data_IF_285720930915
#
_entry.id   IF_285720930915
#
_cell.length_a   1.000
_cell.length_b   1.000
_cell.length_c   1.000
_cell.angle_alpha   90.00
_cell.angle_beta   90.00
_cell.angle_gamma   90.00
#
_symmetry.space_group_name_H-M   'P 1'
#
loop_
_entity.id
_entity.type
_entity.pdbx_description
1 polymer ?
#
# COMPACT_ATOMS: atom_id res chain seq x y z
N UNK A 1 11.29 -26.34 -12.58
CA UNK A 1 10.21 -26.12 -12.33
C UNK A 1 10.20 -25.22 -11.66
N UNK A 2 9.98 -25.01 -12.04
CA UNK A 2 9.70 -24.35 -11.48
C UNK A 2 9.25 -23.91 -10.81
N UNK A 3 8.99 -23.95 -10.90
CA UNK A 3 8.01 -23.89 -9.69
C UNK A 3 8.25 -22.61 -9.38
N UNK A 4 7.73 -21.11 -9.99
CA UNK A 4 7.68 -20.40 -10.08
C UNK A 4 6.29 -20.00 -9.39
N UNK A 5 5.07 -20.68 -10.15
CA UNK A 5 3.72 -20.12 -9.79
C UNK A 5 3.50 -21.21 -8.04
N UNK A 6 2.55 -19.93 -7.59
CA UNK A 6 2.89 -20.17 -6.44
C UNK A 6 3.94 -19.44 -5.26
N UNK A 7 4.65 -18.57 -6.32
CA UNK A 7 5.61 -17.84 -5.41
C UNK A 7 5.42 -16.80 -5.64
N UNK A 8 4.67 -16.42 -6.48
CA UNK A 8 3.90 -14.98 -6.86
C UNK A 8 3.03 -14.33 -5.75
N UNK A 9 3.68 -13.35 -5.51
CA UNK A 9 3.18 -12.49 -4.03
C UNK A 9 2.60 -11.09 -4.76
N UNK A 10 1.32 -10.89 -4.26
CA UNK A 10 0.61 -9.72 -4.77
C UNK A 10 0.08 -8.74 -2.99
N UNK A 11 0.58 -7.88 -3.17
CA UNK A 11 0.33 -6.89 -2.01
C UNK A 11 -1.00 -5.90 -2.27
N UNK A 12 -2.10 -5.92 -1.37
CA UNK A 12 -2.85 -4.63 -1.25
C UNK A 12 -1.74 -3.94 -0.12
N UNK A 13 -1.97 -2.49 -0.46
CA UNK A 13 -1.33 -1.52 0.56
C UNK A 13 -2.32 -0.16 1.03
N UNK A 14 -1.78 0.22 2.10
CA UNK A 14 -2.31 1.89 2.20
C UNK A 14 -1.27 2.63 2.60
N UNK A 15 -1.06 3.75 1.33
CA UNK A 15 0.05 4.38 2.04
C UNK A 15 -0.49 6.15 2.68
N UNK A 16 -0.20 6.82 2.93
CA UNK A 16 -0.70 7.83 4.01
C UNK A 16 0.75 9.37 3.61
N UNK A 17 0.62 10.48 3.61
CA UNK A 17 0.99 11.40 3.97
C UNK A 17 1.46 11.72 5.07
N UNK A 18 2.57 12.42 5.28
CA UNK A 18 3.01 12.02 7.16
C UNK A 18 2.01 12.65 8.09
N UNK A 19 1.14 13.49 8.05
CA UNK A 19 0.26 13.81 9.11
C UNK A 19 -1.00 13.10 8.65
N UNK A 20 -1.14 11.82 8.14
CA UNK A 20 -2.16 11.01 8.24
C UNK A 20 -3.03 11.50 7.38
N UNK A 21 -3.43 12.39 7.06
CA UNK A 21 -4.68 13.49 6.33
C UNK A 21 -5.24 12.51 5.24
N UNK A 22 -4.45 11.77 4.44
CA UNK A 22 -4.69 10.87 3.27
C UNK A 22 -4.27 9.89 3.14
N UNK A 23 -4.95 8.64 2.22
CA UNK A 23 -4.85 7.59 2.39
C UNK A 23 -4.94 7.54 1.19
N UNK A 24 -4.32 6.00 0.56
CA UNK A 24 -3.97 5.85 -0.49
C UNK A 24 -4.22 4.35 -0.61
N UNK A 25 -4.94 3.40 -1.60
CA UNK A 25 -4.64 2.05 -1.22
C UNK A 25 -4.58 1.56 -2.65
N UNK A 26 -3.09 0.63 -3.10
CA UNK A 26 -3.18 0.28 -4.24
C UNK A 26 -2.67 -1.33 -4.06
N UNK A 27 -2.04 -1.77 -5.39
CA UNK A 27 -2.04 -3.40 -5.36
C UNK A 27 -0.64 -3.16 -6.12
N UNK A 28 -0.13 -4.26 -5.88
CA UNK A 28 1.47 -4.26 -6.37
C UNK A 28 2.12 -5.50 -6.19
N UNK A 29 2.58 -5.98 -6.90
CA UNK A 29 3.58 -7.29 -6.81
C UNK A 29 5.03 -7.29 -6.64
N UNK A 30 5.39 -6.19 -6.11
CA UNK A 30 6.25 -5.97 -5.43
C UNK A 30 6.46 -4.64 -4.69
N UNK A 31 6.08 -4.74 -3.40
CA UNK A 31 5.89 -3.84 -1.92
C UNK A 31 7.16 -2.96 -2.13
N UNK A 32 8.38 -3.52 -1.94
CA UNK A 32 9.49 -2.87 -1.52
C UNK A 32 9.33 -1.67 -3.31
N UNK A 33 9.44 -2.12 -4.41
CA UNK A 33 9.95 -1.42 -5.84
C UNK A 33 9.03 -0.25 -5.67
N UNK A 34 7.06 -0.95 -5.38
CA UNK A 34 6.37 -0.07 -5.50
C UNK A 34 6.43 1.29 -4.50
N UNK A 35 6.61 1.29 -3.30
CA UNK A 35 7.41 2.44 -2.42
C UNK A 35 8.73 3.32 -3.13
N UNK A 36 9.66 2.67 -3.24
CA UNK A 36 10.28 3.14 -3.96
C UNK A 36 10.08 4.47 -5.01
N UNK A 37 8.99 3.57 -6.09
CA UNK A 37 8.28 4.46 -7.09
C UNK A 37 7.64 5.53 -6.42
N UNK A 38 7.03 5.11 -5.71
CA UNK A 38 6.10 6.56 -4.73
C UNK A 38 6.93 7.49 -4.23
N UNK A 39 7.66 7.14 -3.54
CA UNK A 39 9.00 8.64 -3.06
C UNK A 39 9.78 8.94 -4.19
N UNK A 40 10.15 8.51 -5.39
CA UNK A 40 10.62 8.96 -6.42
C UNK A 40 9.78 9.86 -7.11
N UNK A 41 8.66 9.60 -7.40
CA UNK A 41 7.35 10.41 -8.10
C UNK A 41 7.43 11.33 -7.27
N UNK A 42 6.97 11.65 -6.07
CA UNK A 42 7.18 12.68 -5.30
C UNK A 42 8.26 13.12 -5.14
N UNK A 43 9.20 13.24 -5.18
CA UNK A 43 10.56 13.87 -5.62
C UNK A 43 10.11 14.36 -7.05
N UNK A 44 10.32 13.77 -8.00
CA UNK A 44 10.32 14.68 -9.59
C UNK A 44 9.49 15.16 -9.67
N UNK A 45 7.91 15.02 -8.80
CA UNK A 45 6.98 16.03 -9.22
C UNK A 45 6.34 15.42 -10.45
N UNK A 46 6.24 14.43 -10.16
CA UNK A 46 5.04 13.58 -11.11
C UNK A 46 3.86 13.72 -10.70
N UNK A 47 2.94 13.70 -11.57
CA UNK A 47 1.17 14.00 -10.72
C UNK A 47 0.46 12.99 -10.71
N UNK A 48 1.18 11.94 -10.16
CA UNK A 48 -0.12 10.78 -9.67
C UNK A 48 -0.69 11.28 -8.10
N UNK A 49 -1.86 10.46 -7.94
CA UNK A 49 -2.76 11.17 -6.35
C UNK A 49 -1.21 10.48 -5.59
N UNK A 50 -0.93 9.66 -5.38
CA UNK A 50 0.43 9.96 -3.86
C UNK A 50 1.51 10.91 -4.48
N UNK A 51 1.35 11.19 -5.18
CA UNK A 51 2.77 12.44 -5.18
C UNK A 51 1.83 13.35 -5.35
N UNK A 52 0.70 13.89 -5.62
CA UNK A 52 0.06 15.05 -5.17
C UNK A 52 -0.03 15.20 -3.36
N UNK A 53 -0.18 14.61 -3.12
CA UNK A 53 -0.37 14.16 -1.41
C UNK A 53 0.54 14.50 -0.63
N UNK A 54 1.91 13.70 -1.24
CA UNK A 54 3.07 13.26 -0.48
C UNK A 54 2.49 11.94 0.14
N UNK A 55 2.14 11.68 -0.41
CA UNK A 55 1.43 9.95 0.24
C UNK A 55 2.67 8.99 0.30
N UNK A 56 3.60 8.69 0.62
CA UNK A 56 4.81 7.90 1.01
C UNK A 56 5.12 6.95 1.75
N UNK A 57 4.52 7.32 3.02
CA UNK A 57 4.42 6.23 4.58
C UNK A 57 3.39 5.19 4.27
N UNK A 58 4.03 3.66 4.29
CA UNK A 58 3.45 2.78 4.31
C UNK A 58 2.51 2.56 5.81
N UNK A 59 1.07 2.45 6.02
CA UNK A 59 0.19 1.82 7.15
C UNK A 59 0.33 0.69 7.00
N UNK A 60 -0.32 0.02 5.93
CA UNK A 60 -1.10 -1.20 6.16
C UNK A 60 -0.64 -2.16 4.91
N UNK A 61 -0.04 -3.43 5.27
CA UNK A 61 -0.35 -4.06 3.81
C UNK A 61 -0.73 -5.61 3.75
N UNK A 62 -1.45 -6.37 2.72
CA UNK A 62 -1.77 -7.78 2.93
C UNK A 62 -1.00 -8.57 1.35
N UNK A 63 -0.76 -9.34 1.73
CA UNK A 63 -0.28 -10.20 1.08
C UNK A 63 -1.08 -11.77 0.54
N UNK A 64 -0.76 -12.00 -0.67
CA UNK A 64 -2.43 -12.16 -1.87
C UNK A 64 -1.17 -13.26 -2.35
N UNK A 65 -1.89 -14.86 -2.41
CA UNK A 65 -0.99 -15.46 -3.92
C UNK A 65 -1.70 -14.87 -5.19
N UNK A 66 -2.95 -14.83 -5.16
CA UNK A 66 -3.40 -14.80 -6.75
C UNK A 66 -3.89 -13.28 -6.63
N UNK A 67 -3.41 -12.66 -7.78
CA UNK A 67 -4.18 -11.10 -8.44
C UNK A 67 -5.36 -10.92 -8.14
N UNK A 68 -5.94 -11.94 -8.61
CA UNK A 68 -7.95 -11.51 -8.99
C UNK A 68 -8.23 -10.99 -7.20
N UNK A 69 -7.51 -11.78 -6.50
CA UNK A 69 -7.79 -11.58 -4.76
C UNK A 69 -7.43 -10.26 -4.33
N UNK A 70 -5.92 -9.80 -4.75
CA UNK A 70 -5.63 -8.86 -4.66
C UNK A 70 -6.54 -7.49 -4.75
N UNK A 71 -6.82 -7.33 -6.42
CA UNK A 71 -7.64 -6.70 -7.29
C UNK A 71 -8.80 -6.17 -6.35
N UNK A 72 -9.68 -7.22 -5.91
CA UNK A 72 -10.88 -7.21 -5.32
C UNK A 72 -10.67 -6.93 -4.26
N UNK A 73 -9.72 -7.32 -3.44
CA UNK A 73 -9.76 -6.50 -1.86
C UNK A 73 -9.14 -5.09 -2.08
N UNK A 74 -8.59 -4.55 -2.93
CA UNK A 74 -8.14 -3.13 -2.90
C UNK A 74 -9.00 -2.47 -3.49
N UNK A 75 -10.12 -3.02 -4.14
CA UNK A 75 -11.95 -2.42 -4.43
C UNK A 75 -12.41 -1.64 -3.49
N UNK A 76 -12.68 -3.17 -2.63
CA UNK A 76 -12.77 -3.29 -1.34
C UNK A 76 -12.80 -2.08 -0.08
N UNK A 77 -11.52 -1.95 -0.29
CA UNK A 77 -11.09 -0.94 0.41
C UNK A 77 -10.94 0.10 0.26
N UNK A 78 -10.86 0.61 -1.08
CA UNK A 78 -10.99 1.71 -1.17
C UNK A 78 -12.32 2.11 -1.56
N UNK A 79 -13.62 1.93 -0.97
CA UNK A 79 -14.30 2.30 -1.00
C UNK A 79 -15.17 2.32 0.31
N UNK A 80 -14.44 1.91 1.29
CA UNK A 80 -14.42 2.45 2.79
C UNK A 80 -14.50 3.48 3.10
N UNK A 81 -15.12 3.42 4.09
CA UNK A 81 -14.76 5.02 4.64
C UNK A 81 -13.35 5.00 5.83
N UNK A 82 -12.89 6.72 6.23
CA UNK A 82 -11.53 6.37 6.99
C UNK A 82 -11.75 5.54 7.98
N UNK A 83 -12.35 5.96 8.56
CA UNK A 83 -12.62 5.51 10.22
C UNK A 83 -12.50 3.88 9.71
N UNK A 84 -13.20 3.39 8.96
CA UNK A 84 -12.78 1.65 8.39
C UNK A 84 -11.20 1.54 8.90
N UNK A 85 -10.68 2.37 7.46
CA UNK A 85 -9.68 1.55 7.05
C UNK A 85 -8.40 1.97 7.78
N UNK A 86 -9.12 2.50 9.27
CA UNK A 86 -8.44 3.09 9.93
C UNK A 86 -8.36 2.50 11.26
N UNK A 87 -9.66 1.22 11.13
CA UNK A 87 -9.77 0.35 12.26
C UNK A 87 -9.09 -1.42 11.33
N UNK A 88 -8.83 -1.00 10.01
CA UNK A 88 -8.36 -2.42 9.86
C UNK A 88 -7.13 -2.13 9.73
N UNK A 89 -6.00 -0.38 9.58
CA UNK A 89 -4.85 -0.74 9.60
C UNK A 89 -4.60 -1.38 11.38
N UNK A 90 -5.28 -0.74 12.23
CA UNK A 90 -5.06 -0.74 13.85
C UNK A 90 -5.06 -2.30 13.82
N UNK A 91 -5.40 -3.38 13.31
CA UNK A 91 -5.61 -4.77 13.07
C UNK A 91 -4.06 -5.56 13.47
N UNK A 92 -2.99 -4.80 12.57
CA UNK A 92 -1.87 -5.31 13.05
C UNK A 92 -0.74 -3.94 13.01
N UNK A 93 -1.50 -2.48 13.03
CA UNK A 93 -0.32 -1.70 13.55
C UNK A 93 -1.50 -0.68 14.18
N UNK A 94 -1.28 -0.47 15.77
CA UNK A 94 -1.84 -0.19 16.24
C UNK A 94 -1.65 1.28 16.65
N UNK A 95 -0.16 1.61 16.19
CA UNK A 95 -0.30 3.04 16.56
C UNK A 95 0.45 3.71 15.00
N UNK A 96 -0.26 3.09 13.56
CA UNK A 96 0.26 3.98 12.95
C UNK A 96 1.31 4.12 12.59
N UNK A 97 2.03 3.38 12.85
CA UNK A 97 3.79 3.43 12.77
C UNK A 97 4.10 3.56 10.95
N UNK A 98 5.09 4.34 10.59
CA UNK A 98 5.55 4.62 9.53
C UNK A 98 6.33 2.72 9.34
N UNK A 99 5.65 1.92 8.10
CA UNK A 99 6.21 0.53 8.07
C UNK A 99 7.24 0.71 7.01
N UNK A 100 7.82 1.77 6.63
CA UNK A 100 8.46 1.58 5.43
C UNK A 100 9.96 0.65 5.72
N UNK A 101 10.62 0.85 6.79
CA UNK A 101 11.74 0.64 6.95
C UNK A 101 11.76 -1.51 6.68
N UNK A 102 10.27 -1.90 6.46
CA UNK A 102 10.25 -3.12 6.60
C UNK A 102 10.70 -3.58 5.37
N UNK A 103 10.33 -2.97 4.27
CA UNK A 103 10.86 -3.49 2.97
C UNK A 103 12.07 -1.93 2.27
N UNK A 104 12.91 -1.51 3.17
CA UNK A 104 14.21 -0.74 3.20
C UNK A 104 15.52 -2.13 2.49
#
# INVERSE_FOLDING_TARGET
MQLQEGYHSYYIYIISNKHKTVFYTGVTNNLRIRLSQHTENNATGNKTFASKYNATYLLYYEKFTWVQEAIAREKEIKDWRREKKIELIKTINPNLDFLNDLFA
#
